data_IF_875401565043
#
_entry.id   IF_875401565043
#
_cell.length_a   1.000
_cell.length_b   1.000
_cell.length_c   1.000
_cell.angle_alpha   90.00
_cell.angle_beta   90.00
_cell.angle_gamma   90.00
#
_symmetry.space_group_name_H-M   'P 1'
#
loop_
_entity.id
_entity.type
_entity.pdbx_description
1 polymer ?
#
# COMPACT_ATOMS: atom_id res chain seq x y z
N UNK A 1 18.06 -4.83 -4.69
CA UNK A 1 17.14 -4.54 -5.44
C UNK A 1 16.19 -4.02 -5.04
N UNK A 2 14.94 -4.10 -5.50
CA UNK A 2 13.34 -3.90 -4.87
C UNK A 2 12.79 -5.18 -5.32
N UNK A 3 12.24 -5.96 -4.86
CA UNK A 3 11.25 -6.47 -5.81
C UNK A 3 9.74 -6.27 -5.31
N UNK A 4 9.38 -6.07 -6.67
CA UNK A 4 7.63 -5.42 -6.50
C UNK A 4 6.61 -6.74 -6.96
N UNK A 5 5.58 -6.40 -6.13
CA UNK A 5 4.27 -7.48 -6.45
C UNK A 5 3.11 -6.70 -6.78
N UNK A 6 2.26 -7.04 -7.23
CA UNK A 6 0.71 -6.55 -7.46
C UNK A 6 -0.19 -7.01 -6.01
N UNK A 7 -0.60 -6.48 -5.05
CA UNK A 7 -1.39 -7.16 -4.22
C UNK A 7 -2.78 -6.68 -4.89
N UNK A 8 -3.46 -7.69 -4.81
CA UNK A 8 -4.80 -7.67 -5.59
C UNK A 8 -6.13 -7.63 -4.64
N UNK A 9 -6.97 -6.93 -4.71
CA UNK A 9 -8.22 -6.42 -3.51
C UNK A 9 -9.55 -7.16 -4.05
N UNK A 10 -10.10 -7.17 -3.32
CA UNK A 10 -11.71 -8.19 -3.72
C UNK A 10 -12.72 -7.00 -3.74
N UNK A 11 -12.53 -5.94 -3.62
CA UNK A 11 -13.15 -4.49 -4.02
C UNK A 11 -12.31 -3.38 -4.03
N UNK A 12 -13.07 -2.59 -4.65
CA UNK A 12 -11.77 -0.81 -5.17
C UNK A 12 -11.68 -0.28 -3.58
N UNK A 13 -10.15 0.36 -3.73
CA UNK A 13 -9.36 1.06 -2.77
C UNK A 13 -10.25 2.23 -2.55
N UNK A 14 -10.57 1.99 -1.44
CA UNK A 14 -10.76 4.19 -0.61
C UNK A 14 -10.48 4.51 -0.06
N UNK A 15 -11.01 5.34 -0.02
CA UNK A 15 -10.30 6.63 1.12
C UNK A 15 -10.04 6.22 2.09
N UNK A 16 -10.72 5.41 3.29
CA UNK A 16 -10.63 4.66 4.25
C UNK A 16 -9.32 3.84 4.36
N UNK A 17 -9.16 3.01 3.76
CA UNK A 17 -8.25 1.59 3.35
C UNK A 17 -6.59 2.63 3.35
N UNK A 18 -6.67 4.12 2.45
CA UNK A 18 -5.66 4.71 2.21
C UNK A 18 -5.31 4.89 3.67
N UNK A 19 -6.19 5.58 4.17
CA UNK A 19 -5.89 6.37 5.38
C UNK A 19 -5.57 5.64 6.23
N UNK A 20 -5.73 4.71 6.23
CA UNK A 20 -5.37 2.93 6.96
C UNK A 20 -3.51 3.06 7.35
N UNK A 21 -3.16 3.17 6.07
CA UNK A 21 -2.12 2.50 5.71
C UNK A 21 -0.91 3.96 5.93
N UNK A 22 -1.51 5.45 6.36
CA UNK A 22 -0.65 6.07 6.95
C UNK A 22 0.35 5.61 7.97
N UNK A 23 0.02 4.97 9.01
CA UNK A 23 0.99 4.83 9.90
C UNK A 23 2.36 3.89 9.76
N UNK A 24 2.49 3.69 8.49
CA UNK A 24 3.30 2.99 7.95
C UNK A 24 4.64 3.47 7.37
N UNK A 25 4.39 4.86 7.52
CA UNK A 25 5.68 5.53 6.81
C UNK A 25 5.50 6.75 6.33
N UNK A 26 6.08 7.35 5.44
CA UNK A 26 6.15 8.81 4.83
C UNK A 26 4.68 8.54 3.93
N UNK A 27 3.80 9.75 4.08
CA UNK A 27 2.77 8.97 3.21
C UNK A 27 2.10 10.45 2.22
N UNK A 28 2.12 9.80 0.89
CA UNK A 28 1.64 10.79 -0.14
C UNK A 28 0.79 10.49 -0.47
N UNK A 29 -0.95 11.86 -0.29
CA UNK A 29 -2.35 11.31 -1.29
C UNK A 29 -2.68 12.40 -2.04
N UNK A 30 -2.58 12.39 -3.04
CA UNK A 30 -2.82 13.13 -4.27
C UNK A 30 -4.69 13.08 -4.31
N UNK A 31 -5.08 13.44 -3.81
CA UNK A 31 -7.06 13.51 -3.40
C UNK A 31 -7.39 14.23 -4.42
N UNK A 32 -6.72 15.59 -4.87
CA UNK A 32 -7.47 16.21 -6.03
C UNK A 32 -7.15 15.43 -7.26
N UNK A 33 -6.53 14.85 -7.56
CA UNK A 33 -6.28 14.41 -9.01
C UNK A 33 -7.77 13.72 -9.17
N UNK A 34 -8.08 13.46 -10.75
CA UNK A 34 -9.34 12.39 -10.95
C UNK A 34 -9.31 10.89 -10.70
N UNK A 35 -7.87 10.52 -11.11
CA UNK A 35 -7.83 9.15 -10.32
C UNK A 35 -6.58 9.29 -8.98
N UNK A 36 -7.39 9.59 -7.51
CA UNK A 36 -6.21 10.00 -6.60
C UNK A 36 -5.03 8.83 -6.05
N UNK A 37 -3.90 9.23 -6.16
CA UNK A 37 -2.73 8.35 -5.77
C UNK A 37 -2.64 8.51 -4.82
N UNK A 38 -1.90 7.05 -4.53
CA UNK A 38 -1.47 7.46 -2.57
C UNK A 38 0.01 6.44 -3.00
N UNK A 39 0.90 6.84 -1.44
CA UNK A 39 2.19 6.54 -1.42
C UNK A 39 2.41 6.22 -0.06
N UNK A 40 3.26 5.01 0.17
CA UNK A 40 3.62 5.06 1.26
C UNK A 40 5.09 4.72 1.70
N UNK A 41 5.93 5.12 2.26
CA UNK A 41 7.15 4.54 1.70
C UNK A 41 8.23 4.43 3.47
N UNK A 42 9.01 3.68 3.77
CA UNK A 42 9.45 3.72 4.93
C UNK A 42 10.79 2.72 4.50
N UNK A 43 11.61 2.53 4.97
CA UNK A 43 12.89 2.12 5.61
C UNK A 43 13.18 0.60 4.41
N UNK A 44 12.53 -0.17 4.96
CA UNK A 44 12.04 -1.33 3.91
C UNK A 44 10.96 -1.51 2.95
N UNK A 45 10.13 -0.83 2.78
CA UNK A 45 9.26 -1.14 1.50
C UNK A 45 8.41 0.06 0.92
N UNK A 46 8.01 0.26 -0.30
CA UNK A 46 6.82 1.50 -0.69
C UNK A 46 5.83 0.79 -1.17
N UNK A 47 4.88 1.28 -0.84
CA UNK A 47 3.42 1.02 -1.46
C UNK A 47 3.12 2.36 -2.23
N UNK A 48 2.36 1.51 -3.64
CA UNK A 48 1.64 2.56 -4.13
C UNK A 48 0.57 2.03 -4.75
N UNK A 49 -0.36 3.23 -5.58
CA UNK A 49 -1.51 2.42 -5.85
C UNK A 49 -2.60 4.10 -6.04
N UNK A 50 -3.78 3.76 -6.74
CA UNK A 50 -4.85 4.80 -7.25
C UNK A 50 -5.87 3.97 -6.97
N UNK A 51 -6.20 5.19 -5.81
CA UNK A 51 -8.14 4.61 -5.32
C UNK A 51 -8.83 4.64 -6.11
N UNK A 52 -9.82 3.69 -6.08
CA UNK A 52 -10.82 3.10 -7.22
C UNK A 52 -9.86 1.56 -8.05
N UNK A 53 -8.89 1.76 -7.99
CA UNK A 53 -8.39 0.55 -8.60
C UNK A 53 -8.43 -0.90 -7.80
N UNK A 54 -8.57 -2.15 -7.59
CA UNK A 54 -8.53 -3.29 -7.38
C UNK A 54 -7.34 -4.15 -7.00
N UNK A 55 -6.61 -2.87 -7.13
CA UNK A 55 -4.78 -3.64 -7.35
C UNK A 55 -4.36 -2.44 -6.59
N UNK A 56 -3.17 -2.78 -5.51
CA UNK A 56 -2.13 -1.96 -5.76
C UNK A 56 -0.19 -2.10 -5.32
N UNK A 57 0.00 -2.13 -5.81
CA UNK A 57 2.02 -2.15 -6.32
C UNK A 57 3.03 -2.66 -4.67
N UNK A 58 3.16 -3.04 -3.99
CA UNK A 58 4.18 -3.25 -3.35
C UNK A 58 5.64 -3.59 -3.56
N UNK A 59 6.78 -2.51 -3.50
CA UNK A 59 8.30 -2.85 -3.28
C UNK A 59 8.63 -2.95 -2.32
N UNK A 60 9.17 -4.20 -1.93
CA UNK A 60 10.43 -4.57 -0.57
C UNK A 60 11.88 -4.69 -1.41
N UNK A 61 12.74 -4.30 -0.27
CA UNK A 61 13.83 -3.75 -0.45
C UNK A 61 14.27 -5.16 0.17
N UNK A 62 15.05 -5.99 -1.01
CA UNK A 62 15.76 -7.14 -0.84
C UNK A 62 16.22 -7.52 0.41
N UNK A 63 17.24 -6.99 0.72
CA UNK A 63 17.54 -7.06 2.75
C UNK A 63 16.57 -7.47 3.75
N UNK A 64 14.76 -6.87 3.58
CA UNK A 64 14.03 -7.07 4.15
C UNK A 64 12.42 -7.69 4.00
N UNK A 65 12.78 -8.77 3.17
CA UNK A 65 11.83 -9.65 2.65
C UNK A 65 11.23 -10.17 3.94
N UNK A 66 11.72 -10.14 4.84
CA UNK A 66 10.73 -10.77 6.33
C UNK A 66 9.54 -9.43 6.55
N UNK A 67 10.08 -8.26 6.28
CA UNK A 67 8.98 -7.17 6.62
C UNK A 67 7.48 -7.55 5.56
N UNK A 68 7.69 -8.24 4.30
CA UNK A 68 6.87 -8.33 3.59
C UNK A 68 5.52 -9.06 4.52
N UNK A 69 5.80 -10.09 5.00
CA UNK A 69 4.94 -11.00 6.10
C UNK A 69 4.02 -10.25 6.41
N UNK A 70 4.91 -9.29 7.81
CA UNK A 70 4.39 -7.90 8.12
C UNK A 70 3.35 -7.16 7.66
N UNK A 71 3.59 -6.95 6.66
CA UNK A 71 3.15 -6.24 5.64
C UNK A 71 1.93 -6.40 5.30
N UNK A 72 2.00 -7.68 4.77
CA UNK A 72 0.57 -8.35 4.13
C UNK A 72 -0.38 -8.83 5.36
N UNK A 73 0.09 -9.07 6.67
CA UNK A 73 -0.63 -9.25 8.20
C UNK A 73 -1.29 -7.90 8.12
N UNK A 74 -0.61 -6.87 8.15
CA UNK A 74 -1.00 -5.66 8.43
C UNK A 74 -2.80 -5.23 7.55
N UNK A 75 -2.27 -5.61 5.93
CA UNK A 75 -3.38 -4.97 4.84
C UNK A 75 -4.48 -6.07 5.24
N UNK A 76 -4.29 -6.91 5.76
CA UNK A 76 -5.30 -8.21 5.67
C UNK A 76 -6.24 -7.36 7.09
N UNK A 77 -5.80 -7.24 8.00
CA UNK A 77 -6.64 -6.40 8.98
C UNK A 77 -7.22 -5.60 8.79
N UNK A 78 -6.29 -4.63 7.84
CA UNK A 78 -7.33 -3.67 7.45
C UNK A 78 -8.46 -3.60 6.21
N UNK A 79 -8.53 -4.85 5.51
CA UNK A 79 -9.35 -5.23 4.72
C UNK A 79 -10.64 -5.90 5.93
N UNK A 80 -10.36 -6.53 6.81
CA UNK A 80 -11.52 -7.34 7.41
C UNK A 80 -12.10 -6.21 7.70
N UNK A 81 -11.40 -4.78 8.29
CA UNK A 81 -12.76 -3.98 9.18
C UNK A 81 -13.81 -3.44 7.76
#
# INVERSE_FOLDING_TARGET
>A
GWFETDYLMDAPIDREFILKLKSLGGFVYLDMLKQPFFKIENNYYMIKGIEGNDYFRIAVHGKHEDERAKLEAFILDCVKE
#
